data_IF_228177647377
#
_entry.id   IF_228177647377
#
_cell.length_a   1.000
_cell.length_b   1.000
_cell.length_c   1.000
_cell.angle_alpha   90.00
_cell.angle_beta   90.00
_cell.angle_gamma   90.00
#
_symmetry.space_group_name_H-M   'P 1'
#
loop_
_entity.id
_entity.type
_entity.pdbx_description
1 polymer ?
#
# COMPACT_ATOMS: atom_id res chain seq x y z
N UNK A 1 11.98 -3.17 7.44
CA UNK A 1 11.50 -1.83 7.20
C UNK A 1 10.30 -1.81 6.94
N UNK A 2 9.32 -0.44 6.23
CA UNK A 2 7.92 -0.34 6.64
C UNK A 2 7.09 -1.50 5.81
N UNK A 3 6.05 -1.44 5.93
CA UNK A 3 5.14 -1.82 4.72
C UNK A 3 5.08 -0.80 3.60
N UNK A 4 4.34 -0.94 2.48
CA UNK A 4 4.08 0.14 1.57
C UNK A 4 2.75 -0.13 1.30
N UNK A 5 2.09 0.72 1.68
CA UNK A 5 0.30 0.50 1.06
C UNK A 5 0.69 1.51 -0.58
N UNK A 6 0.30 0.92 -1.32
CA UNK A 6 -0.14 1.43 -2.81
C UNK A 6 -0.94 2.41 -2.66
N UNK A 7 -1.26 3.54 -3.85
CA UNK A 7 -2.17 4.16 -3.82
C UNK A 7 -2.65 3.93 -5.56
N UNK A 8 -3.82 3.42 -5.70
CA UNK A 8 -4.11 2.91 -6.92
C UNK A 8 -5.20 3.89 -7.69
N UNK A 9 -5.69 4.97 -6.74
CA UNK A 9 -7.23 6.07 -6.79
C UNK A 9 -6.22 7.13 -6.23
N UNK A 10 -6.58 8.34 -6.89
CA UNK A 10 -5.97 9.85 -6.30
C UNK A 10 -7.42 10.64 -6.04
N UNK A 11 -8.77 10.42 -5.70
CA UNK A 11 -9.64 11.09 -5.21
C UNK A 11 -9.19 11.40 -3.80
N UNK A 12 -10.12 11.99 -3.56
CA UNK A 12 -9.65 12.07 -2.02
C UNK A 12 -10.24 11.60 -0.97
N UNK A 13 -11.25 10.54 -1.09
CA UNK A 13 -12.27 9.99 -0.68
C UNK A 13 -11.13 8.64 -0.35
N UNK A 14 -10.16 8.27 -1.64
CA UNK A 14 -9.56 6.51 -1.65
C UNK A 14 -7.78 7.60 -1.11
N UNK A 15 -7.56 8.11 -1.17
CA UNK A 15 -6.46 8.62 -0.41
C UNK A 15 -6.94 8.77 1.33
N UNK A 16 -8.11 9.36 1.80
CA UNK A 16 -8.24 9.10 3.14
C UNK A 16 -8.76 7.53 3.65
N UNK A 17 -9.00 6.43 2.68
CA UNK A 17 -8.66 5.30 3.00
C UNK A 17 -7.51 4.44 2.83
N UNK A 18 -6.41 4.94 2.01
CA UNK A 18 -4.95 4.70 2.37
C UNK A 18 -4.60 5.07 3.41
N UNK A 19 -4.75 6.13 4.01
CA UNK A 19 -4.28 7.14 4.94
C UNK A 19 -4.55 6.36 6.34
N UNK A 20 -5.93 5.89 5.99
CA UNK A 20 -6.46 5.03 7.29
C UNK A 20 -5.48 3.54 7.54
N UNK A 21 -5.35 2.89 6.54
CA UNK A 21 -4.93 1.67 6.30
C UNK A 21 -3.64 1.88 7.13
N UNK A 22 -2.77 2.46 6.48
CA UNK A 22 -1.55 3.12 7.46
C UNK A 22 -1.90 3.47 8.78
N UNK A 23 -2.60 4.10 8.99
CA UNK A 23 -2.65 4.33 10.61
C UNK A 23 -3.20 3.11 11.50
N UNK A 24 -3.88 2.49 10.75
CA UNK A 24 -4.21 0.96 11.52
C UNK A 24 -3.35 -0.02 11.71
N UNK A 25 -2.55 0.03 10.92
CA UNK A 25 -1.14 -0.61 11.11
C UNK A 25 -0.22 -0.18 12.04
N UNK A 26 0.08 0.42 11.78
CA UNK A 26 1.03 1.51 12.92
C UNK A 26 0.62 1.51 14.05
N UNK A 27 -0.77 1.68 14.57
CA UNK A 27 -1.64 1.04 15.53
C UNK A 27 -1.69 -0.20 16.01
N UNK A 28 -1.58 -1.39 15.44
CA UNK A 28 -1.11 -2.32 15.21
C UNK A 28 0.41 -2.83 15.62
N UNK A 29 1.21 -1.79 15.70
CA UNK A 29 2.77 -2.09 15.85
C UNK A 29 3.70 -2.15 14.51
N UNK A 30 2.80 -2.23 13.31
CA UNK A 30 3.47 -2.32 11.66
C UNK A 30 3.78 -0.78 11.48
N UNK A 31 5.29 -0.82 11.30
CA UNK A 31 5.76 0.01 10.58
C UNK A 31 5.24 -0.25 9.10
N UNK A 32 4.33 1.63 8.98
CA UNK A 32 3.94 1.07 7.46
C UNK A 32 3.66 2.58 6.83
N UNK A 33 4.24 2.41 5.49
CA UNK A 33 4.21 3.87 4.95
C UNK A 33 3.11 3.60 3.48
N UNK A 34 2.62 4.95 3.06
CA UNK A 34 2.12 4.95 1.91
C UNK A 34 2.61 5.96 0.43
N UNK A 35 2.48 4.76 -0.60
CA UNK A 35 3.19 5.58 -1.93
C UNK A 35 2.82 7.04 -1.86
N UNK A 36 3.42 8.33 -1.83
CA UNK A 36 3.30 9.70 -2.43
C UNK A 36 3.06 9.60 -3.64
N UNK A 37 3.60 9.33 -4.41
CA UNK A 37 3.94 9.70 -6.26
C UNK A 37 2.89 9.58 -6.81
N UNK A 38 2.80 10.24 -8.26
CA UNK A 38 1.55 10.02 -8.83
C UNK A 38 1.85 8.67 -10.02
N UNK A 39 2.44 7.71 -9.98
CA UNK A 39 3.20 6.80 -10.68
C UNK A 39 2.40 5.70 -10.74
N UNK A 40 1.87 5.06 -11.90
CA UNK A 40 1.35 3.78 -11.75
C UNK A 40 1.68 2.25 -10.90
N UNK A 41 1.40 1.04 -10.86
CA UNK A 41 1.71 0.14 -9.68
C UNK A 41 3.28 -0.38 -10.06
N UNK A 42 3.77 -0.23 -10.64
CA UNK A 42 5.07 -1.24 -11.54
C UNK A 42 5.94 -0.17 -10.55
N UNK A 43 6.16 1.29 -10.95
CA UNK A 43 6.36 1.85 -10.08
C UNK A 43 6.91 2.07 -8.58
N UNK A 44 5.00 1.98 -8.31
CA UNK A 44 4.89 1.95 -6.87
C UNK A 44 5.58 0.55 -6.10
N UNK A 45 5.66 -0.90 -6.67
CA UNK A 45 6.12 -1.79 -6.37
C UNK A 45 7.66 -1.28 -6.55
N UNK A 46 8.32 -1.10 -7.34
CA UNK A 46 10.01 -1.15 -7.33
C UNK A 46 10.47 0.17 -6.62
N UNK A 47 9.43 1.13 -6.14
CA UNK A 47 9.67 2.05 -4.89
C UNK A 47 9.76 1.09 -3.60
N UNK A 48 8.97 0.47 -3.15
CA UNK A 48 8.41 -0.56 -1.73
C UNK A 48 9.71 -1.47 -2.09
N UNK A 49 10.62 -1.76 -2.85
CA UNK A 49 11.29 -2.87 -3.33
C UNK A 49 12.54 -2.06 -2.95
N UNK A 50 12.86 -1.02 -3.75
CA UNK A 50 14.10 0.62 -2.95
C UNK A 50 13.87 0.54 -1.74
N UNK A 51 12.98 0.37 -1.08
CA UNK A 51 12.59 1.07 0.66
C UNK A 51 13.02 -0.50 1.44
N UNK A 52 13.62 -1.25 0.92
CA UNK A 52 14.01 -2.63 1.35
C UNK A 52 12.13 -3.08 2.20
N UNK A 53 11.17 -2.83 1.44
CA UNK A 53 9.90 -3.26 2.42
C UNK A 53 10.09 -4.83 2.28
N UNK A 54 9.14 -5.62 3.04
CA UNK A 54 8.95 -7.14 3.09
C UNK A 54 7.76 -6.90 2.13
N UNK A 55 6.88 -6.57 2.29
CA UNK A 55 5.26 -6.42 1.48
C UNK A 55 4.56 -4.78 1.08
N UNK A 56 4.31 -5.29 0.08
CA UNK A 56 3.10 -4.20 0.10
C UNK A 56 1.98 -4.71 -0.19
N UNK A 57 0.93 -3.44 -0.09
CA UNK A 57 -0.10 -3.79 0.42
C UNK A 57 -0.81 -3.25 -0.85
N UNK A 58 -2.04 -3.82 -1.82
CA UNK A 58 -2.88 -3.54 -2.57
C UNK A 58 -4.68 -3.30 -2.49
N UNK A 59 -5.02 -2.03 -3.00
CA UNK A 59 -6.22 -2.39 -2.80
C UNK A 59 -6.91 -1.25 -3.67
N UNK A 60 -7.32 -1.83 -5.11
CA UNK A 60 -8.17 -1.50 -6.13
C UNK A 60 -9.31 -1.25 -5.63
N UNK A 61 -10.38 -0.81 -7.03
CA UNK A 61 -11.95 -0.93 -6.67
C UNK A 61 -12.42 -1.70 -6.70
N UNK A 62 -11.65 -2.97 -7.28
CA UNK A 62 -12.06 -4.71 -7.39
C UNK A 62 -11.94 -5.27 -5.88
N UNK A 63 -10.85 -5.17 -5.69
CA UNK A 63 -10.10 -5.48 -3.94
C UNK A 63 -11.32 -4.81 -2.83
N UNK A 64 -11.47 -3.61 -2.95
CA UNK A 64 -12.40 -2.66 -2.08
C UNK A 64 -13.75 -3.70 -2.55
N UNK A 65 -14.29 -3.44 -3.59
CA UNK A 65 -15.94 -3.84 -3.66
C UNK A 65 -15.84 -5.26 -3.11
N UNK A 66 -14.94 -5.86 -3.20
CA UNK A 66 -14.77 -7.49 -2.62
C UNK A 66 -14.80 -7.32 -0.82
N UNK A 67 -14.04 -5.94 -0.30
CA UNK A 67 -14.15 -6.17 1.12
C UNK A 67 -12.50 -6.57 1.33
N UNK A 68 -11.17 -6.66 0.50
CA UNK A 68 -10.64 -7.40 0.47
C UNK A 68 -9.60 -7.11 0.09
N UNK A 69 -7.87 -7.42 0.30
CA UNK A 69 -7.06 -6.61 0.36
C UNK A 69 -5.84 -7.64 -0.39
N UNK A 70 -4.79 -7.26 -1.53
CA UNK A 70 -3.95 -7.94 -1.90
C UNK A 70 -2.79 -7.75 -0.82
N UNK A 71 -2.31 -8.55 -0.65
CA UNK A 71 -0.59 -8.49 0.22
C UNK A 71 0.25 -9.40 -0.72
N UNK A 72 1.55 -8.52 -1.08
CA UNK A 72 2.16 -9.21 -1.67
C UNK A 72 3.36 -9.08 -1.20
N UNK A 73 4.07 -10.59 -1.03
CA UNK A 73 5.80 -10.56 -0.62
C UNK A 73 6.99 -10.20 -1.57
N UNK A 74 7.38 -9.47 -0.99
CA UNK A 74 8.60 -8.79 -2.30
C UNK A 74 10.13 -9.13 -2.23
N UNK A 75 10.10 -10.04 -0.73
CA UNK A 75 11.25 -10.61 0.28
C UNK A 75 10.99 -12.21 -1.04
N UNK A 76 10.09 -12.87 -1.07
CA UNK A 76 10.14 -13.94 -1.90
C UNK A 76 9.80 -13.70 -3.29
N UNK A 77 9.28 -12.29 -3.66
CA UNK A 77 9.06 -11.86 -5.16
C UNK A 77 9.78 -12.14 -6.12
#
# INVERSE_FOLDING_TARGET
APVVVLVMDKDTESLGRYQKMVADLRAAGIRSEMYLGGAGMKAQLKYADRRGSPVAIIQGGDERAKGEVQIKDLIEG
#
